data_IF_691112919046
#
_entry.id   IF_691112919046
#
_cell.length_a   1.000
_cell.length_b   1.000
_cell.length_c   1.000
_cell.angle_alpha   90.00
_cell.angle_beta   90.00
_cell.angle_gamma   90.00
#
_symmetry.space_group_name_H-M   'P 1'
#
loop_
_entity.id
_entity.type
_entity.pdbx_description
1 polymer ?
#
# COMPACT_ATOMS: atom_id res chain seq x y z
N UNK A 1 16.21 -1.37 -9.77
CA UNK A 1 16.23 -0.84 -9.62
C UNK A 1 16.31 -0.29 -7.48
N UNK A 2 15.17 -0.93 -7.10
CA UNK A 2 15.29 -0.49 -5.47
C UNK A 2 16.53 -1.09 -4.78
N UNK A 3 17.05 -2.24 -4.94
CA UNK A 3 18.31 -2.68 -4.52
C UNK A 3 19.65 -1.78 -4.93
N UNK A 4 19.74 -1.79 -6.06
CA UNK A 4 20.49 -0.45 -6.57
C UNK A 4 20.56 1.00 -6.14
N UNK A 5 19.50 1.46 -6.26
CA UNK A 5 19.43 2.59 -5.14
C UNK A 5 19.99 1.94 -3.96
N UNK A 6 19.61 1.24 -2.77
CA UNK A 6 20.18 0.83 -1.67
C UNK A 6 21.47 0.70 -1.17
N UNK A 7 21.90 -0.02 -2.68
CA UNK A 7 23.66 0.16 -3.10
C UNK A 7 24.21 1.66 -3.03
N UNK A 8 23.68 2.43 -3.98
CA UNK A 8 24.36 3.92 -4.09
C UNK A 8 24.11 4.21 -2.57
N UNK A 9 23.04 3.96 -1.86
CA UNK A 9 22.79 4.70 -0.25
C UNK A 9 24.03 4.12 0.60
N UNK A 10 24.82 2.90 0.23
CA UNK A 10 25.72 2.31 1.27
C UNK A 10 25.22 1.45 2.06
N UNK A 11 23.40 1.39 1.99
CA UNK A 11 22.91 0.20 2.75
C UNK A 11 23.83 -1.60 2.34
N UNK A 12 23.97 -2.07 3.68
CA UNK A 12 24.80 -3.24 3.86
C UNK A 12 23.94 -4.09 3.12
N UNK A 13 24.95 -5.40 2.11
CA UNK A 13 24.27 -6.14 1.13
C UNK A 13 23.39 -7.03 1.90
N UNK A 14 23.53 -7.62 3.10
CA UNK A 14 22.62 -8.48 4.03
C UNK A 14 21.60 -8.10 4.46
N UNK A 15 21.56 -6.81 4.55
CA UNK A 15 20.15 -5.96 5.25
C UNK A 15 19.37 -5.46 3.73
N UNK A 16 19.67 -5.31 3.21
CA UNK A 16 18.87 -4.65 1.37
C UNK A 16 18.36 -5.96 0.57
N UNK A 17 19.31 -6.98 0.86
CA UNK A 17 18.88 -8.13 0.19
C UNK A 17 17.88 -8.62 0.50
N UNK A 18 17.36 -8.92 2.13
CA UNK A 18 16.47 -9.05 2.68
C UNK A 18 15.11 -8.15 2.66
N UNK A 19 15.41 -6.80 3.50
CA UNK A 19 14.31 -6.28 3.65
C UNK A 19 13.83 -5.44 2.70
N UNK A 20 14.34 -5.27 1.18
CA UNK A 20 13.67 -4.81 -0.11
C UNK A 20 12.75 -6.37 -0.41
N UNK A 21 13.33 -7.23 -0.58
CA UNK A 21 12.57 -8.59 -1.27
C UNK A 21 11.54 -9.02 -0.99
N UNK A 22 11.21 -8.97 0.72
CA UNK A 22 10.34 -8.98 1.76
C UNK A 22 9.22 -8.25 1.89
N UNK A 23 9.83 -6.35 1.73
CA UNK A 23 9.07 -5.35 1.52
C UNK A 23 7.89 -5.13 0.46
N UNK A 24 8.46 -5.40 -0.22
CA UNK A 24 8.16 -5.03 -2.01
C UNK A 24 6.84 -6.08 -2.05
N UNK A 25 6.69 -7.25 -1.43
CA UNK A 25 5.25 -7.61 -1.65
C UNK A 25 4.21 -7.51 0.11
N UNK A 26 5.03 -7.21 0.89
CA UNK A 26 4.29 -6.96 2.37
C UNK A 26 4.47 -5.52 2.74
N UNK A 27 5.06 -4.63 3.07
CA UNK A 27 4.88 -3.78 3.36
C UNK A 27 4.71 -2.48 2.04
N UNK A 28 3.25 -2.14 1.73
CA UNK A 28 2.50 -1.53 0.81
C UNK A 28 1.69 0.19 1.38
N UNK A 29 2.69 0.15 2.31
CA UNK A 29 2.22 2.13 2.53
C UNK A 29 1.26 2.82 1.87
N UNK A 30 1.79 2.60 0.20
CA UNK A 30 1.26 3.66 -0.67
C UNK A 30 0.08 3.07 -1.38
N UNK A 31 -0.16 1.90 -1.19
CA UNK A 31 -1.60 0.69 -1.61
C UNK A 31 -2.28 0.97 -0.25
N UNK A 32 -1.78 1.22 0.92
CA UNK A 32 -3.06 1.27 1.91
C UNK A 32 -3.10 2.79 2.02
N UNK A 33 -2.58 3.97 1.99
CA UNK A 33 -2.75 5.11 1.24
C UNK A 33 -4.05 5.17 0.07
N UNK A 34 -3.56 4.55 -0.91
CA UNK A 34 -4.40 4.60 -2.02
C UNK A 34 -5.96 4.06 -1.42
N UNK A 35 -5.28 3.11 -0.91
CA UNK A 35 -7.16 2.13 -0.50
C UNK A 35 -8.26 2.88 0.28
N UNK A 36 -7.74 3.70 1.29
CA UNK A 36 -8.58 4.48 1.82
C UNK A 36 -9.01 5.75 0.93
N UNK A 37 -8.23 6.79 0.11
CA UNK A 37 -8.77 7.43 -0.46
C UNK A 37 -9.44 6.56 -1.93
N UNK A 38 -9.37 5.85 -2.02
CA UNK A 38 -10.73 4.61 -2.78
C UNK A 38 -11.73 4.65 -1.61
N UNK A 39 -11.68 4.38 -1.08
CA UNK A 39 -13.17 3.94 -0.29
C UNK A 39 -13.56 5.21 0.29
N UNK A 40 -12.62 6.44 0.81
CA UNK A 40 -13.39 7.48 1.07
C UNK A 40 -14.07 8.09 -0.15
N UNK A 41 -13.62 8.13 -1.45
CA UNK A 41 -14.67 8.87 -2.50
C UNK A 41 -16.10 8.00 -3.08
N UNK A 42 -15.53 6.73 -2.98
CA UNK A 42 -16.63 5.62 -3.12
C UNK A 42 -17.73 6.18 -2.26
N UNK A 43 -17.46 6.91 -0.89
CA UNK A 43 -18.64 6.50 0.50
C UNK A 43 -19.09 8.04 -0.08
N UNK A 44 -18.46 8.96 -0.57
CA UNK A 44 -18.65 9.89 -0.81
C UNK A 44 -19.98 10.21 -2.19
N UNK A 45 -19.39 9.16 -3.14
CA UNK A 45 -20.14 9.18 -4.45
C UNK A 45 -21.41 9.04 -4.06
N UNK A 46 -21.35 7.90 -3.03
CA UNK A 46 -22.65 7.10 -2.78
C UNK A 46 -23.61 7.94 -1.23
N UNK A 47 -22.91 9.17 -1.30
CA UNK A 47 -23.90 10.03 -0.12
C UNK A 47 -23.74 9.30 1.00
N UNK A 48 -22.64 8.92 1.58
CA UNK A 48 -22.46 7.51 2.62
C UNK A 48 -21.52 8.64 3.56
N UNK A 49 -21.62 8.25 4.72
CA UNK A 49 -20.84 9.01 5.99
C UNK A 49 -19.76 8.28 5.89
N UNK A 50 -18.79 9.06 5.62
CA UNK A 50 -17.10 8.14 6.07
C UNK A 50 -16.02 8.52 7.38
N UNK A 51 -16.85 9.30 8.07
CA UNK A 51 -16.75 9.51 9.57
C UNK A 51 -16.89 8.39 10.40
N UNK A 52 -17.74 7.72 10.20
CA UNK A 52 -18.53 6.95 11.34
C UNK A 52 -17.30 6.36 11.82
N UNK A 53 -17.25 6.36 13.42
CA UNK A 53 -15.87 5.50 13.72
C UNK A 53 -15.93 3.82 13.59
N UNK A 54 -17.54 3.24 13.17
CA UNK A 54 -17.00 2.07 12.80
C UNK A 54 -17.02 2.03 11.16
N UNK A 55 -16.98 2.59 10.00
CA UNK A 55 -16.62 2.74 8.74
C UNK A 55 -15.24 3.04 8.78
N UNK A 56 -14.61 3.64 9.60
CA UNK A 56 -13.10 4.42 9.76
C UNK A 56 -12.01 2.85 10.32
N UNK A 57 -13.03 2.18 11.17
CA UNK A 57 -12.61 1.07 11.28
C UNK A 57 -11.98 -0.36 10.71
N UNK A 58 -13.08 -0.30 10.31
CA UNK A 58 -13.71 -1.28 8.57
C UNK A 58 -12.72 -0.95 7.58
N UNK A 59 -12.33 0.41 7.28
CA UNK A 59 -11.20 0.70 6.18
C UNK A 59 -9.80 0.60 6.52
N UNK A 60 -9.66 1.14 7.56
CA UNK A 60 -8.34 0.27 8.33
C UNK A 60 -8.51 -1.16 8.54
N UNK A 61 -9.24 -1.82 8.78
CA UNK A 61 -9.23 -3.11 8.49
C UNK A 61 -9.04 -3.61 7.56
N UNK A 62 -9.43 -3.33 6.00
CA UNK A 62 -9.43 -3.67 4.86
C UNK A 62 -8.16 -3.30 4.21
N UNK A 63 -8.23 -1.95 4.81
CA UNK A 63 -6.55 -1.58 3.87
C UNK A 63 -5.75 -2.34 4.22
N UNK A 64 -5.44 -3.04 5.30
CA UNK A 64 -4.37 -4.18 5.93
C UNK A 64 -4.30 -5.31 4.89
N UNK A 65 -5.49 -5.83 5.05
CA UNK A 65 -5.84 -7.19 4.18
C UNK A 65 -5.52 -6.73 2.57
N UNK A 66 -5.94 -5.96 2.32
CA UNK A 66 -6.19 -5.83 0.43
C UNK A 66 -4.61 -4.92 0.60
N UNK A 67 -4.01 -4.50 1.32
CA UNK A 67 -2.17 -4.19 0.98
C UNK A 67 -1.62 -5.06 0.81
N UNK A 68 -1.18 -6.28 1.60
CA UNK A 68 -1.20 -7.82 1.66
C UNK A 68 -1.44 -8.37 0.07
N UNK A 69 -2.63 -8.15 -0.06
CA UNK A 69 -3.34 -9.21 -1.42
C UNK A 69 -2.56 -8.58 -2.38
N UNK A 70 -2.44 -7.33 -2.57
CA UNK A 70 -2.17 -6.48 -3.62
C UNK A 70 -0.53 -6.80 -3.94
N UNK A 71 0.00 -7.12 -3.07
CA UNK A 71 1.88 -7.21 -3.21
C UNK A 71 1.94 -8.73 -3.37
N UNK A 72 1.03 -9.82 -3.01
CA UNK A 72 0.98 -11.31 -2.79
C UNK A 72 0.81 -12.07 -4.16
N UNK A 73 -0.23 -11.45 -4.99
CA UNK A 73 -0.93 -11.95 -5.59
C UNK A 73 -1.15 -11.26 -7.38
N UNK A 74 -0.94 -11.98 -8.51
CA UNK A 74 -1.87 -11.35 -9.92
C UNK A 74 -2.79 -10.82 -9.65
N UNK A 75 -2.94 -9.49 -9.93
CA UNK A 75 -4.25 -9.00 -10.56
C UNK A 75 -4.54 -8.40 -8.66
N UNK A 76 -3.98 -8.80 -7.80
CA UNK A 76 -4.36 -8.23 -6.30
C UNK A 76 -5.07 -6.85 -6.00
N UNK A 77 -4.76 -5.48 -6.64
CA UNK A 77 -5.29 -4.51 -6.88
C UNK A 77 -6.86 -4.93 -7.61
N UNK A 78 -6.90 -5.28 -7.90
CA UNK A 78 -8.35 -5.52 -8.61
C UNK A 78 -9.27 -6.37 -7.39
N UNK A 79 -8.50 -7.52 -7.19
CA UNK A 79 -9.49 -8.49 -5.87
C UNK A 79 -9.55 -7.78 -4.84
N UNK A 80 -8.50 -6.99 -4.59
CA UNK A 80 -9.00 -6.09 -3.43
C UNK A 80 -10.09 -5.10 -3.27
N UNK A 81 -10.19 -4.28 -4.72
CA UNK A 81 -11.52 -3.59 -4.76
C UNK A 81 -12.63 -3.89 -4.59
N UNK A 82 -12.26 -5.22 -5.19
CA UNK A 82 -13.63 -6.36 -5.26
C UNK A 82 -14.01 -6.32 -4.49
N UNK A 83 -12.94 -6.60 -3.32
CA UNK A 83 -13.24 -7.07 -1.57
C UNK A 83 -14.42 -5.90 -0.75
N UNK A 84 -13.51 -4.65 -1.17
CA UNK A 84 -13.51 -3.37 -0.44
C UNK A 84 -15.09 -2.99 -0.56
N UNK A 85 -15.54 -3.30 -2.05
CA UNK A 85 -16.78 -2.64 -2.46
C UNK A 85 -17.87 -3.66 -2.05
N UNK A 86 -17.62 -5.04 -1.74
CA UNK A 86 -18.67 -6.03 -1.36
C UNK A 86 -18.53 -6.08 0.42
N UNK A 87 -17.87 -5.74 0.97
CA UNK A 87 -17.65 -5.74 2.24
C UNK A 87 -18.55 -4.68 3.00
N UNK A 88 -18.44 -3.34 1.68
CA UNK A 88 -19.40 -2.62 2.06
C UNK A 88 -20.72 -2.57 1.64
N UNK A 89 -21.01 -3.15 1.03
CA UNK A 89 -22.28 -3.23 -0.01
C UNK A 89 -22.95 -2.55 -0.75
N UNK A 90 -21.76 -1.60 -1.12
CA UNK A 90 -21.82 -1.29 -2.88
C UNK A 90 -22.30 -1.82 -3.49
N UNK A 91 -23.35 -0.92 -4.45
CA UNK A 91 -23.40 -1.31 -5.88
C UNK A 91 -22.31 -1.60 -6.55
N UNK A 92 -21.82 -2.98 -7.30
CA UNK A 92 -20.74 -3.08 -7.67
C UNK A 92 -20.34 -2.70 -9.12
N UNK A 93 -21.89 -2.55 -9.68
CA UNK A 93 -21.93 -2.25 -11.19
C UNK A 93 -21.13 -0.51 -11.57
N UNK A 94 -21.39 0.16 -10.38
CA UNK A 94 -21.33 1.80 -10.48
C UNK A 94 -20.16 1.87 -9.69
N UNK A 95 -19.70 1.13 -8.82
CA UNK A 95 -18.47 1.33 -7.92
C UNK A 95 -17.10 1.10 -8.17
N UNK A 96 -17.31 -0.39 -8.71
CA UNK A 96 -16.06 -0.84 -9.38
C UNK A 96 -15.11 0.05 -10.92
N UNK A 97 -16.26 0.38 -11.54
CA UNK A 97 -15.43 1.14 -13.01
C UNK A 97 -14.62 2.47 -12.02
N UNK A 98 -15.58 3.22 -11.29
CA UNK A 98 -14.60 4.14 -10.62
C UNK A 98 -13.40 3.74 -9.53
N UNK A 99 -13.47 2.68 -8.69
CA UNK A 99 -12.24 2.40 -7.73
C UNK A 99 -11.10 2.05 -9.15
N UNK A 100 -11.33 1.48 -10.24
CA UNK A 100 -10.61 1.20 -11.05
C UNK A 100 -9.58 2.50 -11.90
N UNK A 101 -10.72 3.41 -11.53
CA UNK A 101 -10.19 4.67 -12.87
C UNK A 101 -9.04 5.43 -11.58
N UNK A 102 -9.60 5.22 -9.77
CA UNK A 102 -8.97 6.24 -9.48
C UNK A 102 -7.72 4.96 -9.35
N UNK A 103 -7.87 4.29 -9.02
CA UNK A 103 -6.93 3.24 -8.70
C UNK A 103 -5.59 2.99 -10.01
N UNK A 104 -5.94 3.67 -10.88
CA UNK A 104 -5.07 3.86 -12.00
C UNK A 104 -4.87 5.60 -12.32
N UNK A 105 -4.81 6.51 -11.70
CA UNK A 105 -4.35 7.36 -11.51
C UNK A 105 -3.89 7.39 -10.30
N UNK A 106 -3.89 6.59 -8.77
CA UNK A 106 -2.81 6.91 -7.47
C UNK A 106 -1.83 5.70 -7.93
N UNK A 107 -2.00 4.84 -8.61
CA UNK A 107 -0.95 3.78 -9.11
C UNK A 107 0.81 4.19 -8.89
N UNK A 108 0.81 4.88 -9.29
CA UNK A 108 1.79 5.47 -9.70
C UNK A 108 2.58 6.07 -8.52
N UNK A 109 1.60 6.82 -8.10
CA UNK A 109 1.96 7.83 -6.39
C UNK A 109 2.43 6.71 -5.46
N UNK A 110 1.38 5.30 -5.28
CA UNK A 110 1.54 4.38 -4.29
C UNK A 110 2.47 3.66 -4.35
N UNK A 111 3.09 3.48 -6.02
CA UNK A 111 4.43 2.41 -6.34
C UNK A 111 5.52 3.47 -5.98
N UNK A 112 5.75 4.73 -5.90
CA UNK A 112 7.27 5.15 -5.70
C UNK A 112 6.69 5.32 -3.99
N UNK A 113 5.83 5.64 -3.61
CA UNK A 113 5.56 5.64 -2.03
C UNK A 113 6.00 4.24 -1.05
N UNK A 114 5.90 2.76 -1.88
CA UNK A 114 6.09 1.45 -1.93
C UNK A 114 7.58 1.45 -1.81
N UNK A 115 7.95 1.76 -2.79
CA UNK A 115 9.66 1.29 -3.19
C UNK A 115 10.58 2.32 -2.13
N UNK A 116 9.91 3.43 -1.75
CA UNK A 116 10.81 4.98 -0.96
C UNK A 116 10.76 4.29 0.39
N UNK A 117 9.39 3.85 1.01
CA UNK A 117 8.74 2.61 1.99
C UNK A 117 10.13 2.11 2.37
N UNK A 118 10.51 1.12 1.59
CA UNK A 118 11.29 -0.16 1.91
C UNK A 118 12.70 0.39 1.80
N UNK A 119 13.85 1.74 0.81
CA UNK A 119 14.60 1.80 1.18
C UNK A 119 14.64 2.37 2.55
N UNK A 120 14.04 3.37 3.31
CA UNK A 120 13.74 3.63 4.34
C UNK A 120 13.55 2.85 5.52
N UNK A 121 12.96 1.87 5.03
CA UNK A 121 13.20 0.72 6.26
C UNK A 121 14.18 -0.43 6.16
N UNK A 122 14.61 0.01 4.85
CA UNK A 122 16.60 -1.21 5.10
C UNK A 122 17.25 -0.09 5.80
N UNK A 123 17.52 1.25 5.52
CA UNK A 123 18.57 2.19 6.32
C UNK A 123 18.03 2.16 8.12
N UNK A 124 16.60 2.35 7.89
CA UNK A 124 16.28 2.01 9.61
C UNK A 124 16.78 0.77 10.33
N UNK A 125 16.54 -0.27 9.33
CA UNK A 125 17.39 -1.54 9.99
C UNK A 125 18.38 -1.82 10.11
N UNK A 126 18.96 -1.06 9.29
CA UNK A 126 21.07 -0.85 9.12
C UNK A 126 21.38 -0.21 10.24
N UNK A 127 20.77 0.70 10.72
CA UNK A 127 21.14 2.25 11.86
C UNK A 127 20.99 1.23 13.29
N UNK A 128 19.96 0.12 13.04
CA UNK A 128 19.96 -0.50 14.44
C UNK A 128 20.44 -1.67 14.50
N UNK A 129 20.70 -2.65 13.72
CA UNK A 129 21.66 -3.68 13.19
C UNK A 129 23.05 -3.67 13.24
N UNK A 130 23.66 -2.94 12.34
CA UNK A 130 24.77 -2.22 12.16
C UNK A 130 25.53 -1.13 13.02
N UNK A 131 24.30 -0.70 13.77
CA UNK A 131 25.23 0.51 14.29
C UNK A 131 25.57 1.66 13.65
N UNK A 132 25.30 1.58 11.73
CA UNK A 132 26.04 2.19 10.81
C UNK A 132 25.96 3.95 11.32
N UNK A 133 27.01 4.51 11.69
CA UNK A 133 26.85 6.07 11.44
C UNK A 133 26.41 7.29 10.06
N UNK A 134 25.09 6.81 10.24
CA UNK A 134 25.36 7.96 8.86
C UNK A 134 24.66 9.15 9.27
N UNK A 135 26.34 9.99 8.95
CA UNK A 135 27.07 11.36 9.30
C UNK A 135 26.62 11.72 7.55
#
# INVERSE_FOLDING_TARGET
>A
ANLEAAEKMKIPINVRNVVIPLGAPLHKDGSSMSSILKITVLFAMFGKDFTEPSTILLALGITIVVSIVEGGIPNGGYIGEVLAITVYGLPMAEALPVAMILGTLVDPIATVLNANGDLISSMMISRFSEKTKWT
#
